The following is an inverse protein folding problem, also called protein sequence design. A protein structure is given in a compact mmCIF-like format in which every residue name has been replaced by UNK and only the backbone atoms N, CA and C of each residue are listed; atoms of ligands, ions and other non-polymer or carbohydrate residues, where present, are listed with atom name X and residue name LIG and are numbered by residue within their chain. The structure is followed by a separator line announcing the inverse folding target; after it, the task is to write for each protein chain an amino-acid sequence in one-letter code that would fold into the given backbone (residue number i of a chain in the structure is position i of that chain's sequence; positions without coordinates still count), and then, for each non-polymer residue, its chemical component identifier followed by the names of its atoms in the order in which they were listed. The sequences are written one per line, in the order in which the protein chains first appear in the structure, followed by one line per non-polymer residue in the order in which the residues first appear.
data_IF_760231950981
#
_entry.id   IF_760231950981
#
_cell.length_a   1.000
_cell.length_b   1.000
_cell.length_c   1.000
_cell.angle_alpha   90.00
_cell.angle_beta   90.00
_cell.angle_gamma   90.00
#
_symmetry.space_group_name_H-M   'P 1'
#
loop_
_entity.id
_entity.type
_entity.pdbx_description
1 polymer ?
#
# COMPACT_ATOMS: atom_id res chain seq x y z
N UNK A 1 11.71 -16.33 9.25
CA UNK A 1 10.40 -16.14 7.86
C UNK A 1 10.73 -16.36 6.45
N UNK A 2 10.84 -15.18 6.49
CA UNK A 2 11.00 -15.22 4.56
C UNK A 2 12.44 -16.36 4.39
N UNK A 3 13.71 -15.93 5.36
CA UNK A 3 14.72 -16.88 4.79
C UNK A 3 14.00 -18.37 4.94
N UNK A 4 13.26 -18.76 6.18
CA UNK A 4 13.21 -20.41 6.33
C UNK A 4 12.50 -20.64 4.93
N UNK A 5 11.67 -19.51 4.28
CA UNK A 5 10.62 -20.16 3.08
C UNK A 5 11.54 -20.20 1.68
N UNK A 6 12.57 -19.29 1.55
CA UNK A 6 13.75 -19.13 1.16
C UNK A 6 14.28 -20.26 0.46
N UNK A 7 15.15 -20.94 2.13
CA UNK A 7 16.08 -22.29 2.73
C UNK A 7 15.12 -23.30 1.63
N UNK A 8 13.77 -23.08 2.15
CA UNK A 8 12.96 -24.76 2.53
C UNK A 8 12.55 -24.73 0.26
N UNK A 9 12.14 -23.90 -0.47
CA UNK A 9 12.35 -23.74 -1.71
C UNK A 9 13.37 -23.74 -2.50
N UNK A 10 14.93 -23.53 -1.86
CA UNK A 10 15.76 -23.09 -2.38
C UNK A 10 16.20 -21.91 -3.51
N UNK A 11 15.27 -21.01 -3.44
CA UNK A 11 15.46 -19.82 -3.50
C UNK A 11 16.89 -18.57 -3.48
N UNK A 12 17.74 -19.07 -3.90
CA UNK A 12 18.81 -18.46 -3.56
C UNK A 12 18.98 -16.97 -3.92
N UNK A 13 18.49 -16.20 -4.77
CA UNK A 13 18.41 -15.02 -5.17
C UNK A 13 16.91 -14.82 -5.85
N UNK A 14 15.87 -14.51 -5.09
CA UNK A 14 14.37 -14.30 -5.57
C UNK A 14 13.98 -13.29 -6.32
N UNK A 15 13.66 -12.63 -7.15
CA UNK A 15 12.70 -11.19 -6.58
C UNK A 15 12.12 -11.09 -5.90
N UNK A 16 11.56 -9.86 -4.84
CA UNK A 16 10.83 -10.35 -3.78
C UNK A 16 9.78 -8.98 -4.21
N UNK A 17 8.15 -9.15 -4.31
CA UNK A 17 6.94 -8.58 -4.29
C UNK A 17 6.32 -8.43 -3.27
N UNK A 18 6.25 -6.89 -2.81
CA UNK A 18 5.15 -6.62 -1.65
C UNK A 18 4.20 -5.60 -2.31
N UNK A 19 3.29 -5.25 -1.83
CA UNK A 19 2.14 -4.54 -2.42
C UNK A 19 1.57 -3.88 -0.64
N UNK A 20 1.67 -2.42 -0.20
CA UNK A 20 1.15 -1.87 0.60
C UNK A 20 1.64 -1.99 2.19
N UNK A 21 1.13 -2.98 2.88
CA UNK A 21 1.72 -3.48 4.04
C UNK A 21 3.06 -4.73 3.68
N UNK A 22 2.93 -5.52 2.90
CA UNK A 22 3.97 -6.09 1.81
C UNK A 22 5.22 -5.83 1.59
N UNK A 23 4.94 -4.27 0.89
CA UNK A 23 6.22 -3.82 0.80
C UNK A 23 6.99 -2.83 1.90
N UNK A 24 5.96 -2.40 2.70
CA UNK A 24 6.71 -2.38 4.22
C UNK A 24 8.00 -3.51 4.34
N UNK A 25 7.39 -4.82 4.77
CA UNK A 25 7.93 -5.87 4.86
C UNK A 25 9.21 -6.24 3.93
N UNK A 26 9.09 -6.24 2.65
CA UNK A 26 9.87 -6.39 1.91
C UNK A 26 10.55 -5.71 1.77
N UNK A 27 10.42 -4.18 2.12
CA UNK A 27 11.54 -3.58 2.34
C UNK A 27 12.58 -3.44 3.13
N UNK A 28 12.09 -4.02 4.57
CA UNK A 28 12.71 -3.99 5.87
C UNK A 28 13.77 -5.35 5.67
N UNK A 29 12.90 -6.21 4.97
CA UNK A 29 14.15 -7.70 4.72
C UNK A 29 15.17 -7.24 3.42
N UNK A 30 14.97 -6.23 2.35
CA UNK A 30 15.34 -5.92 1.47
C UNK A 30 16.84 -5.01 2.14
N UNK A 31 16.36 -4.29 3.07
CA UNK A 31 17.31 -3.56 3.85
C UNK A 31 18.30 -3.90 4.48
N UNK A 32 18.09 -4.99 5.29
CA UNK A 32 18.87 -6.05 6.17
C UNK A 32 19.81 -7.42 5.61
N UNK A 33 19.04 -7.64 4.10
CA UNK A 33 19.57 -9.01 3.29
C UNK A 33 19.77 -8.13 1.76
N UNK A 34 21.09 -7.51 1.93
CA UNK A 34 21.32 -6.64 0.71
C UNK A 34 21.70 -7.69 -0.58
N UNK A 35 22.46 -9.40 -0.28
CA UNK A 35 22.80 -9.91 -1.26
C UNK A 35 21.98 -11.44 -1.44
N UNK A 36 20.70 -11.19 -0.81
CA UNK A 36 19.90 -12.09 -0.51
C UNK A 36 18.55 -11.83 -1.99
N UNK A 37 18.77 -10.81 -2.74
CA UNK A 37 17.85 -10.50 -3.40
C UNK A 37 17.97 -10.07 -4.63
N UNK A 38 17.84 -10.63 -5.84
CA UNK A 38 17.67 -10.43 -7.39
C UNK A 38 17.18 -8.66 -7.73
N UNK A 39 15.80 -8.75 -6.95
CA UNK A 39 14.87 -7.51 -7.64
C UNK A 39 14.07 -7.20 -6.90
N UNK A 40 13.24 -5.84 -6.08
CA UNK A 40 12.66 -5.70 -5.55
C UNK A 40 11.52 -4.90 -6.10
N UNK A 41 9.62 -5.41 -5.56
CA UNK A 41 9.00 -4.27 -5.94
C UNK A 41 8.38 -4.12 -5.09
N UNK A 42 7.87 -2.41 -5.01
CA UNK A 42 7.39 -2.17 -4.10
C UNK A 42 6.02 -1.27 -4.18
N UNK A 43 4.63 -2.08 -4.32
CA UNK A 43 3.40 -1.77 -5.33
C UNK A 43 2.63 -1.22 -4.21
N UNK A 44 2.61 0.49 -4.30
CA UNK A 44 1.45 1.07 -3.38
C UNK A 44 2.08 0.95 -1.72
N UNK A 45 3.46 1.26 -1.48
CA UNK A 45 4.44 0.93 -0.16
C UNK A 45 3.91 1.59 1.17
N UNK A 46 3.41 1.15 2.13
CA UNK A 46 3.30 1.77 3.41
C UNK A 46 4.80 1.77 3.87
N UNK A 47 5.47 3.03 4.00
CA UNK A 47 7.07 3.11 4.13
C UNK A 47 6.88 3.88 5.52
N UNK A 48 5.99 4.51 5.78
CA UNK A 48 5.85 5.99 6.95
C UNK A 48 4.34 6.12 7.55
N UNK A 49 4.28 6.24 8.82
CA UNK A 49 2.63 6.20 9.01
C UNK A 49 2.37 7.23 9.34
N UNK A 50 3.49 8.54 9.73
CA UNK A 50 2.92 9.97 9.68
C UNK A 50 2.66 10.60 8.35
N UNK A 51 3.54 9.90 7.32
CA UNK A 51 3.24 10.59 6.03
C UNK A 51 1.89 9.76 5.36
N UNK A 52 1.52 8.86 5.38
CA UNK A 52 0.29 7.92 4.58
C UNK A 52 -0.27 8.57 5.86
N UNK A 53 -0.77 9.07 6.78
CA UNK A 53 -1.80 9.30 7.96
C UNK A 53 -2.00 10.98 6.67
N UNK A 54 -0.88 11.54 6.83
CA UNK A 54 -1.08 12.67 5.90
C UNK A 54 -1.90 12.77 5.03
N UNK A 55 -0.71 11.98 4.11
CA UNK A 55 -1.80 11.72 2.57
C UNK A 55 -2.72 11.58 2.72
N UNK A 56 -3.49 9.98 3.05
CA UNK A 56 -4.59 9.92 3.35
C UNK A 56 -6.32 11.18 3.75
N UNK A 57 -5.09 12.28 5.18
CA UNK A 57 -5.84 13.13 4.99
C UNK A 57 -6.14 14.27 4.05
N UNK A 58 -5.44 14.31 3.21
CA UNK A 58 -5.26 15.54 2.07
C UNK A 58 -6.61 14.54 1.13
N UNK A 59 -6.48 13.32 0.99
CA UNK A 59 -7.76 12.73 0.31
C UNK A 59 -9.01 12.84 0.58
N UNK A 60 -8.71 12.29 1.98
CA UNK A 60 -10.57 12.56 3.31
C UNK A 60 -10.93 14.19 2.74
N UNK A 61 -9.96 15.34 2.59
CA UNK A 61 -10.42 16.82 2.65
C UNK A 61 -11.11 17.32 1.01
N UNK A 62 -10.61 16.21 0.02
CA UNK A 62 -11.06 16.31 -1.03
C UNK A 62 -12.31 15.43 -1.18
N UNK A 63 -13.19 14.40 -0.66
CA UNK A 63 -14.27 13.93 -0.77
C UNK A 63 -15.45 15.41 -1.37
N UNK A 64 -16.23 14.63 -1.79
CA UNK A 64 -17.72 15.57 -1.22
C UNK A 64 -17.72 16.09 -0.17
N UNK A 65 -18.47 17.28 0.17
CA UNK A 65 -18.42 17.86 1.00
C UNK A 65 -19.83 17.00 2.43
N UNK A 66 -21.02 16.52 1.64
CA UNK A 66 -21.61 16.03 2.45
C UNK A 66 -20.90 14.50 2.51
N UNK A 67 -20.18 13.90 2.14
CA UNK A 67 -19.49 12.14 2.73
C UNK A 67 -18.62 13.14 3.57
N UNK A 68 -17.33 13.93 3.61
CA UNK A 68 -16.40 14.56 4.85
C UNK A 68 -17.67 14.94 5.81
N UNK A 69 -18.88 15.28 5.88
CA UNK A 69 -19.29 15.77 7.24
C UNK A 69 -20.15 14.67 7.66
N UNK A 70 -20.57 13.28 7.29
CA UNK A 70 -21.11 11.89 7.41
C UNK A 70 -20.25 11.40 8.01
N UNK A 71 -18.87 11.64 7.67
CA UNK A 71 -17.69 10.93 8.08
C UNK A 71 -17.22 11.29 9.83
N UNK A 72 -17.09 12.92 9.50
CA UNK A 72 -16.50 13.56 10.59
C UNK A 72 -17.73 13.94 12.33
N UNK A 73 -19.42 13.84 11.55
CA UNK A 73 -20.05 13.73 12.60
C UNK A 73 -20.29 12.38 13.37
N UNK A 74 -19.59 10.86 12.44
CA UNK A 74 -19.81 9.75 12.74
C UNK A 74 -18.52 9.41 13.82
N UNK A 75 -17.34 9.78 13.51
CA UNK A 75 -16.39 9.44 14.07
C UNK A 75 -16.69 10.52 15.69
N UNK A 76 -16.98 11.67 15.12
CA UNK A 76 -17.39 12.52 16.73
C UNK A 76 -18.28 11.68 17.86
N UNK A 77 -19.21 11.66 17.21
CA UNK A 77 -20.39 10.44 18.23
C UNK A 77 -19.79 9.20 18.35
N UNK A 78 -18.77 8.59 18.24
CA UNK A 78 -18.56 7.15 18.13
C UNK A 78 -19.22 6.42 17.55
N UNK A 79 -19.95 6.71 16.38
CA UNK A 79 -20.74 5.81 15.34
C UNK A 79 -20.17 5.11 13.73
N UNK A 80 -19.40 5.04 13.82
CA UNK A 80 -18.38 4.57 13.08
C UNK A 80 -18.47 2.72 12.55
N UNK A 81 -19.58 2.01 12.86
CA UNK A 81 -19.90 0.93 13.22
C UNK A 81 -21.79 1.46 12.62
N UNK A 82 -21.94 2.37 12.18
CA UNK A 82 -23.23 2.52 11.41
C UNK A 82 -23.35 2.57 9.81
N UNK A 83 -24.21 2.20 9.38
CA UNK A 83 -24.25 1.95 7.67
C UNK A 83 -23.90 3.53 7.20
N UNK A 84 -24.35 4.85 7.49
CA UNK A 84 -24.13 5.90 7.09
C UNK A 84 -22.59 6.12 6.94
N UNK A 85 -21.81 5.55 8.54
CA UNK A 85 -20.43 5.79 8.07
C UNK A 85 -19.70 4.74 7.24
N UNK A 86 -20.14 4.03 7.05
CA UNK A 86 -19.78 2.85 6.30
C UNK A 86 -19.81 3.07 4.70
N UNK A 87 -21.17 3.78 4.13
CA UNK A 87 -21.31 3.96 2.81
C UNK A 87 -20.43 5.51 2.59
N UNK A 88 -20.44 6.37 3.72
CA UNK A 88 -19.55 7.28 3.47
C UNK A 88 -18.17 6.78 3.34
N UNK A 89 -17.47 5.88 4.09
CA UNK A 89 -16.10 5.35 3.67
C UNK A 89 -15.68 4.70 2.51
N UNK A 90 -16.96 4.20 1.61
CA UNK A 90 -17.13 3.28 0.44
C UNK A 90 -16.55 4.57 -0.75
N UNK A 91 -17.41 5.19 -0.32
CA UNK A 91 -16.64 6.85 -1.47
C UNK A 91 -15.30 6.71 -1.38
N UNK A 92 -14.35 6.93 -0.51
CA UNK A 92 -13.09 6.95 -0.12
C UNK A 92 -12.47 5.69 -0.78
N UNK A 93 -12.99 4.78 -0.44
CA UNK A 93 -11.98 3.16 -0.68
C UNK A 93 -12.46 3.12 -2.66
N UNK A 94 -13.59 3.45 -2.97
CA UNK A 94 -14.09 3.53 -4.32
C UNK A 94 -13.10 4.33 -5.04
N UNK A 95 -12.79 5.49 -4.68
CA UNK A 95 -11.52 6.63 -4.85
C UNK A 95 -9.99 6.31 -4.63
N UNK A 96 -9.48 5.68 -3.68
CA UNK A 96 -8.06 5.57 -3.39
C UNK A 96 -7.52 4.18 -3.13
N UNK A 97 -8.67 3.04 -3.09
CA UNK A 97 -8.22 1.95 -2.64
C UNK A 97 -8.54 0.49 -3.90
N UNK A 98 -9.54 1.10 -4.76
CA UNK A 98 -10.07 0.07 -5.78
C UNK A 98 -11.07 1.30 -6.81
N UNK A 99 -10.23 1.37 -7.70
CA UNK A 99 -11.54 2.48 -8.46
C UNK A 99 -12.52 1.41 -9.49
N UNK A 100 -12.06 0.00 -9.90
CA UNK A 100 -13.00 -1.04 -10.44
C UNK A 100 -14.15 -0.91 -9.75
N UNK A 101 -15.63 -0.38 -10.91
CA UNK A 101 -17.20 -0.76 -10.51
C UNK A 101 -17.37 -1.31 -11.57
N UNK A 102 -18.15 -2.67 -10.66
CA UNK A 102 -18.17 -3.25 -9.53
C UNK A 102 -16.71 -3.39 -8.96
N UNK A 103 -16.62 -4.06 -8.24
CA UNK A 103 -15.29 -4.26 -7.20
C UNK A 103 -14.87 -6.18 -7.81
N UNK A 104 -14.07 -6.33 -8.19
CA UNK A 104 -14.33 -8.16 -8.85
C UNK A 104 -14.07 -9.10 -7.77
N UNK A 105 -15.06 -9.95 -7.96
CA UNK A 105 -15.01 -11.00 -6.87
C UNK A 105 -13.72 -11.19 -5.73
N UNK A 106 -12.57 -11.61 -6.78
CA UNK A 106 -11.23 -11.53 -6.29
C UNK A 106 -10.82 -10.43 -5.41
N UNK A 107 -11.34 -9.28 -5.06
CA UNK A 107 -11.22 -8.57 -4.39
C UNK A 107 -12.06 -8.70 -3.07
N UNK A 108 -13.78 -8.90 -3.27
CA UNK A 108 -14.30 -9.36 -2.49
C UNK A 108 -14.14 -10.26 -1.76
N UNK A 109 -13.48 -11.28 -2.00
CA UNK A 109 -13.32 -12.27 -0.94
C UNK A 109 -12.19 -12.41 -0.34
N UNK A 110 -10.88 -11.65 -0.96
CA UNK A 110 -10.02 -10.88 -0.18
C UNK A 110 -10.33 -10.17 1.10
N UNK A 111 -10.88 -8.99 0.83
CA UNK A 111 -11.16 -8.21 2.09
C UNK A 111 -12.25 -8.75 2.95
N UNK A 112 -13.10 -9.72 2.27
CA UNK A 112 -14.28 -10.56 3.69
C UNK A 112 -13.44 -11.69 3.83
N UNK A 113 -11.81 -12.17 3.55
CA UNK A 113 -11.22 -13.20 4.10
C UNK A 113 -10.25 -12.15 5.29
N UNK A 114 -10.00 -11.13 5.62
CA UNK A 114 -8.87 -10.39 6.35
C UNK A 114 -9.19 -10.29 7.74
N UNK A 115 -8.16 -10.98 8.54
CA UNK A 115 -8.25 -11.17 9.92
C UNK A 115 -8.04 -9.45 10.30
N UNK A 116 -9.62 -9.67 10.96
CA UNK A 116 -10.40 -8.11 11.43
C UNK A 116 -9.07 -7.77 12.60
N UNK A 117 -9.18 -8.93 13.21
CA UNK A 117 -8.59 -8.95 14.70
C UNK A 117 -6.83 -8.67 14.57
N UNK A 118 -6.14 -9.29 13.43
CA UNK A 118 -4.70 -8.90 13.70
C UNK A 118 -4.88 -7.39 12.37
N UNK A 119 -5.61 -7.23 11.71
CA UNK A 119 -5.65 -5.54 11.25
C UNK A 119 -5.39 -4.97 12.06
N UNK A 120 -6.88 -4.61 13.10
CA UNK A 120 -7.26 -3.55 14.15
C UNK A 120 -6.09 -3.41 14.90
N UNK A 121 -5.52 -4.62 15.28
CA UNK A 121 -4.14 -4.84 16.43
C UNK A 121 -3.10 -4.01 16.11
N UNK A 122 -3.18 -4.32 14.43
CA UNK A 122 -1.39 -3.69 14.08
C UNK A 122 -1.98 -1.88 13.50
N UNK A 123 -2.93 -1.75 12.77
CA UNK A 123 -3.28 -0.66 12.52
C UNK A 123 -4.60 0.22 12.89
N UNK A 124 -5.73 -0.08 12.93
CA UNK A 124 -6.55 0.66 13.11
C UNK A 124 -7.88 -0.10 12.53
N UNK A 125 -9.09 0.85 12.32
CA UNK A 125 -10.30 0.63 11.86
C UNK A 125 -10.41 0.66 10.27
N UNK A 126 -9.21 1.46 10.15
CA UNK A 126 -9.81 1.64 8.51
C UNK A 126 -8.37 2.84 7.54
N UNK A 127 -8.14 2.83 6.69
CA UNK A 127 -6.93 3.12 5.64
C UNK A 127 -6.58 4.66 6.28
N UNK A 128 -7.07 5.26 6.84
CA UNK A 128 -7.01 6.51 7.25
C UNK A 128 -6.73 7.10 8.94
N UNK A 129 -6.83 6.04 10.03
CA UNK A 129 -6.79 5.66 10.84
C UNK A 129 -5.91 4.58 11.65
N UNK A 130 -4.31 5.15 12.03
CA UNK A 130 -3.67 4.44 12.48
C UNK A 130 -3.75 4.52 14.76
N UNK A 131 -4.34 3.74 14.83
CA UNK A 131 -4.47 3.68 16.33
C UNK A 131 -3.45 2.25 17.11
N UNK A 132 -2.99 1.37 16.28
CA UNK A 132 -3.14 -0.29 16.45
C UNK A 132 -1.08 -0.12 16.55
N UNK A 133 -0.43 -1.00 16.70
CA UNK A 133 1.00 -1.16 16.97
C UNK A 133 1.94 -0.34 15.79
N UNK A 134 1.41 -0.36 14.65
CA UNK A 134 1.77 0.21 13.78
C UNK A 134 2.11 1.86 13.41
N UNK A 135 0.97 2.81 14.27
CA UNK A 135 1.31 3.62 14.93
C UNK A 135 2.21 4.86 14.68
N UNK A 136 3.56 4.54 15.07
CA UNK A 136 4.69 5.03 15.23
C UNK A 136 5.72 4.66 14.29
N UNK A 137 5.11 3.66 13.23
CA UNK A 137 6.23 3.17 12.34
C UNK A 137 7.07 3.86 11.03
N UNK A 138 8.37 4.07 11.26
CA UNK A 138 9.01 4.69 10.68
C UNK A 138 10.07 4.23 10.02
N UNK A 139 9.99 3.62 8.29
CA UNK A 139 11.07 2.68 7.65
C UNK A 139 11.87 3.76 6.86
N UNK A 140 11.64 4.94 6.52
CA UNK A 140 12.62 5.66 5.78
C UNK A 140 13.76 5.40 5.91
N UNK A 141 14.50 5.33 7.10
CA UNK A 141 16.21 4.85 7.09
C UNK A 141 16.42 3.83 6.11
N UNK A 142 15.97 2.93 6.47
CA UNK A 142 16.15 1.42 5.81
C UNK A 142 16.01 1.35 4.27
N UNK A 143 15.13 2.57 3.62
CA UNK A 143 15.26 2.72 1.83
C UNK A 143 16.96 2.84 1.65
N UNK A 144 17.51 3.74 2.18
CA UNK A 144 18.68 3.84 1.87
C UNK A 144 19.85 3.34 1.75
N UNK A 145 19.42 1.92 2.59
CA UNK A 145 20.27 0.71 3.03
C UNK A 145 20.09 -0.57 1.44
N UNK A 146 18.98 0.06 1.21
CA UNK A 146 18.57 -1.61 -0.05
C UNK A 146 19.31 -0.88 -1.40
N UNK A 147 19.88 -2.35 -1.42
CA UNK A 147 21.27 -2.54 -2.80
C UNK A 147 20.45 -2.88 -4.43
N UNK A 148 19.40 -3.37 -3.94
CA UNK A 148 18.84 -4.49 -4.93
C UNK A 148 18.34 -3.51 -6.02
N UNK A 149 17.73 -3.93 -7.37
CA UNK A 149 17.36 -3.09 -8.34
C UNK A 149 15.61 -3.23 -7.58
N UNK A 150 15.59 -1.94 -7.57
CA UNK A 150 13.90 -1.36 -7.06
C UNK A 150 12.48 -0.98 -8.24
N UNK A 151 11.58 -1.60 -7.97
CA UNK A 151 10.61 -1.08 -9.01
C UNK A 151 9.80 -0.50 -7.88
N UNK A 152 9.68 0.28 -7.60
CA UNK A 152 8.16 1.27 -6.70
C UNK A 152 7.51 1.76 -7.74
N UNK A 153 5.72 1.49 -7.59
CA UNK A 153 4.46 1.72 -8.29
C UNK A 153 3.31 1.93 -7.41
N UNK A 154 2.85 2.90 -8.09
CA UNK A 154 1.33 3.41 -7.31
C UNK A 154 0.41 3.76 -8.51
N UNK A 155 -0.90 4.33 -7.84
CA UNK A 155 -1.83 4.61 -8.85
C UNK A 155 -1.25 6.26 -8.77
N UNK A 156 -2.31 6.79 -9.94
CA UNK A 156 -2.73 8.22 -9.80
C UNK A 156 -3.71 8.75 -8.14
N UNK A 157 -4.62 8.28 -8.00
CA UNK A 157 -5.34 8.02 -6.83
C UNK A 157 -5.20 7.23 -5.30
N UNK A 158 -4.00 6.93 -5.41
CA UNK A 158 -3.72 5.64 -4.65
C UNK A 158 -3.60 6.55 -2.86
N UNK A 159 -3.78 5.50 -2.13
CA UNK A 159 -3.72 5.87 -0.50
C UNK A 159 -2.18 6.30 -0.07
N UNK A 160 -1.19 5.22 -1.18
CA UNK A 160 0.13 5.58 -0.97
C UNK A 160 0.71 6.55 -2.08
N UNK A 161 0.18 8.13 -2.13
CA UNK A 161 0.15 9.29 -2.43
C UNK A 161 1.52 9.08 -3.27
N UNK A 162 1.20 9.38 -4.62
CA UNK A 162 2.38 9.27 -5.45
C UNK A 162 3.33 10.48 -5.49
N UNK A 163 3.15 11.63 -4.82
CA UNK A 163 4.16 12.51 -4.27
C UNK A 163 5.35 11.94 -3.32
N UNK A 164 4.39 10.44 -2.51
CA UNK A 164 5.39 9.84 -1.10
C UNK A 164 6.21 8.95 -1.94
N UNK A 165 5.23 8.09 -2.73
CA UNK A 165 6.33 7.18 -3.40
C UNK A 165 7.59 7.41 -3.91
N UNK A 166 7.48 8.59 -4.66
CA UNK A 166 8.22 9.09 -5.86
C UNK A 166 9.30 9.86 -4.68
N UNK A 167 9.37 10.03 -3.65
CA UNK A 167 9.97 10.99 -2.70
C UNK A 167 11.06 9.19 -1.83
N UNK A 168 9.87 8.19 -1.68
CA UNK A 168 10.67 6.61 -1.62
C UNK A 168 11.41 6.39 -2.45
N UNK A 169 11.58 6.33 -4.18
CA UNK A 169 12.27 6.12 -4.74
C UNK A 169 13.70 6.87 -5.17
N UNK A 170 13.46 7.44 -4.28
CA UNK A 170 14.77 8.57 -4.34
C UNK A 170 15.77 8.52 -3.40
N UNK A 171 15.24 7.81 -2.30
CA UNK A 171 15.93 7.16 -1.24
C UNK A 171 16.74 5.56 -1.23
N UNK A 172 15.91 5.21 -2.44
CA UNK A 172 16.88 4.22 -2.95
C UNK A 172 17.81 3.87 -3.98
N UNK A 173 19.07 3.66 -4.40
CA UNK A 173 20.19 4.24 -4.95
C UNK A 173 19.70 3.68 -6.74
N UNK A 174 18.95 2.26 -6.40
CA UNK A 174 18.91 1.97 -7.77
C UNK A 174 17.19 1.91 -7.93
N UNK A 175 16.40 2.80 -7.44
CA UNK A 175 15.22 2.38 -8.10
C UNK A 175 14.81 3.36 -9.28
N UNK A 176 13.59 2.73 -9.76
CA UNK A 176 13.14 3.09 -10.42
C UNK A 176 10.89 3.26 -9.90
N UNK A 177 10.44 4.81 -10.53
CA UNK A 177 9.45 4.79 -9.74
C UNK A 177 7.95 5.08 -11.44
N UNK A 178 6.73 4.18 -11.09
CA UNK A 178 5.90 4.05 -12.32
C UNK A 178 4.56 4.62 -11.50
N UNK A 179 4.05 5.56 -12.15
CA UNK A 179 3.32 6.01 -11.60
C UNK A 179 1.93 5.26 -12.47
N UNK A 180 0.54 4.56 -11.92
CA UNK A 180 -0.06 4.34 -13.19
C UNK A 180 -1.39 5.69 -13.26
N UNK A 181 -1.84 5.78 -14.42
CA UNK A 181 -2.84 6.89 -14.75
C UNK A 181 -4.18 5.89 -14.51
N UNK A 182 -5.11 6.80 -13.62
CA UNK A 182 -6.72 6.47 -13.46
C UNK A 182 -6.45 5.05 -12.43
N UNK A 183 -5.76 4.76 -11.99
CA UNK A 183 -5.38 3.79 -10.72
C UNK A 183 -5.18 4.01 -9.51
N UNK A 184 -5.50 3.47 -8.59
CA UNK A 184 -5.36 3.48 -6.92
C UNK A 184 -4.83 2.25 -6.59
N UNK A 185 -5.22 2.38 -5.15
CA UNK A 185 -4.07 1.54 -4.48
C UNK A 185 -4.17 -0.01 -4.78
N UNK A 186 -5.04 -0.46 -5.53
CA UNK A 186 -5.21 -1.71 -5.85
C UNK A 186 -4.86 -1.63 -7.77
N UNK A 187 -3.63 -1.14 -7.92
CA UNK A 187 -2.88 -1.14 -9.20
C UNK A 187 -3.08 -2.15 -10.12
N UNK A 188 -2.53 -3.26 -9.92
CA UNK A 188 -2.94 -4.39 -10.20
C UNK A 188 -4.39 -4.94 -10.80
N UNK A 189 -5.37 -4.13 -10.18
CA UNK A 189 -6.55 -4.46 -10.56
C UNK A 189 -6.96 -3.64 -11.57
N UNK A 190 -6.94 -2.06 -11.18
CA UNK A 190 -7.38 -1.24 -12.09
C UNK A 190 -6.87 -0.38 -13.36
N UNK A 191 -5.35 -1.16 -13.55
CA UNK A 191 -4.42 -0.86 -14.30
C UNK A 191 -3.97 -2.66 -15.02
N UNK A 192 -4.42 -3.35 -15.34
CA UNK A 192 -3.94 -4.72 -15.19
C UNK A 192 -3.31 -5.00 -16.31
N UNK A 193 -3.18 -4.56 -17.17
CA UNK A 193 -2.48 -4.80 -18.34
C UNK A 193 -1.08 -3.81 -18.40
N UNK A 194 -0.81 -2.84 -18.36
CA UNK A 194 0.34 -2.13 -18.05
C UNK A 194 0.91 -2.46 -16.88
N UNK A 195 -0.33 -2.95 -15.49
CA UNK A 195 1.12 -3.42 -14.61
C UNK A 195 1.44 -4.72 -14.88
N UNK A 196 1.14 -5.74 -15.40
CA UNK A 196 2.05 -6.89 -15.41
C UNK A 196 2.98 -6.66 -16.59
N UNK A 197 2.74 -5.67 -17.89
CA UNK A 197 3.66 -5.32 -19.00
C UNK A 197 4.39 -4.66 -18.28
N UNK A 198 5.02 -3.60 -17.06
CA UNK A 198 5.90 -3.06 -16.31
C UNK A 198 6.63 -4.09 -15.48
N UNK A 199 5.66 -4.71 -14.90
CA UNK A 199 6.49 -5.98 -13.87
C UNK A 199 7.67 -6.77 -14.83
N UNK A 200 6.97 -7.58 -16.07
CA UNK A 200 7.22 -8.14 -16.80
C UNK A 200 8.97 -7.58 -17.80
N UNK A 201 8.54 -6.26 -18.00
CA UNK A 201 9.79 -5.55 -18.49
C UNK A 201 10.83 -5.44 -17.33
N UNK A 202 10.66 -5.09 -16.37
CA UNK A 202 11.37 -4.92 -14.84
C UNK A 202 12.15 -6.01 -14.52
N UNK A 203 11.42 -7.09 -14.56
CA UNK A 203 11.83 -8.69 -14.08
C UNK A 203 12.91 -8.97 -15.41
N UNK A 204 12.93 -8.90 -17.08
CA UNK A 204 13.69 -9.21 -17.54
C UNK A 204 14.71 -8.16 -17.93
N UNK A 205 15.13 -7.30 -17.01
CA UNK A 205 16.27 -6.47 -17.20
C UNK A 205 17.92 -7.15 -16.50
#
# INVERSE_FOLDING_TARGET
EIDDLRESLDLRKPAIFGNSWGATIAASYAANNPAGIEKLILSSPLINTEQWLSDNQVHRENLPSNVLSVMDRCEKNGQESSQEYQDAVAVFYNRHFCRANPWPDTVMETMNALNETCYAGMWGPNEFTCNGLLRDYDGLAELESIQAPTLITCGEFDEAAPASCKKFAQLIANARYVEFEDASHLTFVDSREKYIETLRHFLSE
#
